data_IF_065003261376
#
_entry.id   IF_065003261376
#
_cell.length_a   1.000
_cell.length_b   1.000
_cell.length_c   1.000
_cell.angle_alpha   90.00
_cell.angle_beta   90.00
_cell.angle_gamma   90.00
#
_symmetry.space_group_name_H-M   'P 1'
#
loop_
_entity.id
_entity.type
_entity.pdbx_description
1 polymer ?
#
# COMPACT_ATOMS: atom_id res chain seq x y z
N UNK A 1 -26.78 -10.31 -2.35
CA UNK A 1 -27.11 -10.43 -0.57
C UNK A 1 -25.80 -10.43 0.27
N UNK A 2 -25.40 -9.73 0.96
CA UNK A 2 -23.81 -10.31 1.98
C UNK A 2 -24.14 -11.07 2.99
N UNK A 3 -23.74 -12.09 2.76
CA UNK A 3 -23.94 -13.28 3.81
C UNK A 3 -22.87 -13.01 4.95
N UNK A 4 -22.79 -12.28 5.67
CA UNK A 4 -22.10 -11.29 6.96
C UNK A 4 -22.80 -10.54 7.55
N UNK A 5 -22.93 -10.57 8.69
CA UNK A 5 -23.57 -9.72 9.92
C UNK A 5 -22.49 -8.30 9.99
N UNK A 6 -22.82 -7.38 9.79
CA UNK A 6 -22.80 -5.71 9.35
C UNK A 6 -22.23 -5.18 10.64
N UNK A 7 -21.16 -4.60 10.71
CA UNK A 7 -20.43 -3.87 12.08
C UNK A 7 -21.34 -2.45 12.27
N UNK A 8 -21.69 -2.40 13.89
CA UNK A 8 -22.43 -0.80 13.92
C UNK A 8 -21.79 -0.04 13.65
N UNK A 9 -22.17 1.51 13.26
CA UNK A 9 -21.45 2.43 12.67
C UNK A 9 -20.15 3.13 14.03
N UNK A 10 -20.63 2.73 15.38
CA UNK A 10 -20.05 3.28 16.29
C UNK A 10 -18.87 2.07 16.64
N UNK A 11 -18.42 0.96 15.79
CA UNK A 11 -17.88 -0.02 16.40
C UNK A 11 -16.31 0.61 16.66
N UNK A 12 -15.79 0.40 17.84
CA UNK A 12 -14.38 1.27 17.73
C UNK A 12 -14.29 2.56 17.92
N UNK A 13 -15.46 2.91 17.92
CA UNK A 13 -15.39 4.82 18.16
C UNK A 13 -14.76 5.08 19.71
N UNK A 14 -15.06 4.47 20.62
CA UNK A 14 -14.42 4.41 22.06
C UNK A 14 -13.18 3.61 21.80
N UNK A 15 -11.86 4.07 21.99
CA UNK A 15 -10.42 3.18 21.71
C UNK A 15 -10.34 2.42 23.40
N UNK A 16 -10.84 3.17 23.59
CA UNK A 16 -10.50 2.53 25.41
C UNK A 16 -11.67 1.34 26.45
N UNK A 17 -12.28 1.29 25.34
CA UNK A 17 -12.86 0.00 25.15
C UNK A 17 -13.69 -0.71 23.85
N UNK A 18 -12.30 -0.59 23.29
CA UNK A 18 -12.50 -1.82 22.24
C UNK A 18 -11.87 -3.15 22.17
N UNK A 19 -12.47 -3.90 20.89
CA UNK A 19 -12.44 -5.32 20.69
C UNK A 19 -11.67 -4.70 19.27
N UNK A 20 -11.01 -6.14 18.81
CA UNK A 20 -10.75 -6.33 17.17
C UNK A 20 -11.94 -6.53 16.13
N UNK A 21 -12.23 -6.23 14.81
CA UNK A 21 -13.20 -6.63 14.40
C UNK A 21 -13.51 -8.41 14.48
N UNK A 22 -14.73 -8.76 14.83
CA UNK A 22 -15.05 -10.08 14.72
C UNK A 22 -14.14 -10.94 13.67
N UNK A 23 -13.75 -12.31 14.00
CA UNK A 23 -12.55 -13.30 13.17
C UNK A 23 -13.17 -13.07 11.76
N UNK A 24 -14.47 -13.56 11.48
CA UNK A 24 -14.82 -14.07 10.49
C UNK A 24 -14.61 -12.85 9.46
N UNK A 25 -14.40 -11.64 10.05
CA UNK A 25 -14.10 -10.56 8.97
C UNK A 25 -12.69 -10.59 8.64
N UNK A 26 -11.94 -11.50 9.06
CA UNK A 26 -10.36 -11.73 8.23
C UNK A 26 -10.58 -12.65 7.67
N UNK A 27 -11.38 -13.52 7.72
CA UNK A 27 -11.67 -15.53 6.94
C UNK A 27 -12.32 -15.40 6.28
N UNK A 28 -13.63 -14.61 5.67
CA UNK A 28 -14.79 -14.92 5.25
C UNK A 28 -14.42 -14.35 3.79
N UNK A 29 -14.61 -15.20 2.77
CA UNK A 29 -14.62 -14.51 1.46
C UNK A 29 -15.85 -13.91 0.94
N UNK A 30 -16.68 -13.96 1.50
CA UNK A 30 -17.96 -12.60 1.35
C UNK A 30 -17.76 -11.71 1.79
N UNK A 31 -17.21 -11.56 3.11
CA UNK A 31 -16.66 -10.31 3.76
C UNK A 31 -15.31 -9.81 2.99
N UNK A 32 -14.53 -10.22 2.30
CA UNK A 32 -13.58 -10.07 0.93
C UNK A 32 -14.02 -9.66 0.10
N UNK A 33 -15.02 -10.34 -0.67
CA UNK A 33 -15.78 -9.61 -1.90
C UNK A 33 -16.22 -8.17 -1.83
N UNK A 34 -17.11 -8.25 -0.65
CA UNK A 34 -17.72 -7.37 -0.60
C UNK A 34 -16.58 -5.90 -0.46
N UNK A 35 -15.60 -5.77 0.83
CA UNK A 35 -14.28 -4.95 0.87
C UNK A 35 -13.62 -4.63 -0.49
N UNK A 36 -13.57 -5.42 -1.69
CA UNK A 36 -13.21 -5.49 -2.60
C UNK A 36 -13.40 -4.71 -3.58
N UNK A 37 -14.77 -4.86 -3.68
CA UNK A 37 -15.44 -3.83 -4.13
C UNK A 37 -16.27 -2.27 -3.79
N UNK A 38 -16.65 -2.41 -2.37
CA UNK A 38 -16.59 -1.00 -1.54
C UNK A 38 -15.72 -0.31 -0.81
N UNK A 39 -14.15 -0.87 -1.04
CA UNK A 39 -13.18 -0.06 -0.32
C UNK A 39 -12.59 -0.29 -1.53
N UNK A 40 -11.72 -1.28 -2.04
CA UNK A 40 -10.06 -1.59 -2.80
C UNK A 40 -10.73 -0.88 -4.24
N UNK A 41 -12.16 -1.01 -5.34
CA UNK A 41 -12.61 -0.55 -5.97
C UNK A 41 -12.80 0.97 -6.15
N UNK A 42 -13.06 1.68 -5.05
CA UNK A 42 -13.78 2.91 -4.65
C UNK A 42 -12.77 3.60 -4.03
N UNK A 43 -11.15 3.28 -3.47
CA UNK A 43 -10.47 3.95 -2.67
C UNK A 43 -9.16 4.65 -3.92
N UNK A 44 -8.40 5.33 -3.74
CA UNK A 44 -6.86 5.59 -4.25
C UNK A 44 -6.01 4.76 -3.54
N UNK A 45 -5.52 4.10 -4.51
CA UNK A 45 -4.58 3.01 -3.94
C UNK A 45 -3.07 3.39 -4.64
N UNK A 46 -2.25 3.44 -3.32
CA UNK A 46 -1.05 3.58 -3.82
C UNK A 46 -0.25 2.59 -4.50
N UNK A 47 0.80 2.82 -5.84
CA UNK A 47 1.24 1.59 -6.81
C UNK A 47 2.25 1.51 -6.90
N UNK A 48 3.14 2.92 -6.53
CA UNK A 48 4.66 2.92 -6.64
C UNK A 48 4.70 4.70 -6.46
N UNK A 49 6.56 4.44 -6.33
CA UNK A 49 7.19 6.30 -6.32
C UNK A 49 7.13 6.13 -7.63
N UNK A 50 6.96 7.82 -7.98
CA UNK A 50 6.91 8.76 -8.98
C UNK A 50 8.21 8.61 -10.00
N UNK A 51 9.29 7.78 -9.12
CA UNK A 51 10.53 7.74 -10.08
C UNK A 51 10.48 6.35 -10.98
N UNK A 52 9.90 5.79 -10.84
CA UNK A 52 9.34 4.09 -11.42
C UNK A 52 8.51 4.73 -12.87
N UNK A 53 8.60 5.93 -13.42
CA UNK A 53 7.88 6.31 -14.17
C UNK A 53 7.81 7.80 -14.59
N UNK A 54 9.28 8.32 -14.24
CA UNK A 54 9.44 8.93 -14.38
C UNK A 54 9.89 9.96 -16.05
N UNK A 55 10.57 9.24 -16.43
CA UNK A 55 10.39 9.29 -17.88
C UNK A 55 9.16 8.84 -18.97
N UNK A 56 9.83 10.02 -20.03
CA UNK A 56 8.52 9.08 -21.26
C UNK A 56 8.22 8.23 -21.73
N UNK A 57 7.16 7.19 -22.14
CA UNK A 57 7.21 5.81 -21.88
C UNK A 57 7.75 4.97 -20.78
N UNK A 58 8.02 5.57 -19.93
CA UNK A 58 8.20 4.36 -18.68
C UNK A 58 7.15 3.98 -18.17
N UNK A 59 7.21 2.56 -18.06
CA UNK A 59 5.69 1.86 -17.17
C UNK A 59 5.86 0.78 -16.12
N UNK A 60 4.53 0.78 -15.40
CA UNK A 60 4.80 -0.11 -14.35
C UNK A 60 3.78 -1.44 -14.19
N UNK A 61 3.51 -2.13 -14.45
CA UNK A 61 2.41 -3.10 -14.23
C UNK A 61 2.03 -3.30 -12.52
N UNK A 62 0.66 -3.40 -11.97
CA UNK A 62 0.49 -3.80 -10.80
C UNK A 62 -0.74 -4.88 -10.56
N UNK A 63 -0.95 -5.80 -9.97
CA UNK A 63 -2.19 -6.34 -10.15
C UNK A 63 -2.58 -6.27 -8.67
N UNK A 64 -3.59 -6.22 -8.04
CA UNK A 64 -4.63 -5.89 -7.22
C UNK A 64 -5.97 -6.17 -7.47
N UNK A 65 -6.81 -6.44 -6.20
CA UNK A 65 -7.81 -7.41 -6.23
C UNK A 65 -8.29 -8.04 -7.79
N UNK A 66 -7.55 -8.51 -8.01
CA UNK A 66 -7.63 -9.42 -9.33
C UNK A 66 -7.47 -8.91 -10.44
N UNK A 67 -7.30 -7.05 -10.79
CA UNK A 67 -7.17 -6.30 -12.00
C UNK A 67 -5.52 -5.98 -11.84
N UNK A 68 -5.33 -6.51 -13.34
CA UNK A 68 -4.02 -6.29 -13.78
C UNK A 68 -4.02 -4.46 -14.14
N UNK A 69 -3.21 -3.86 -14.38
CA UNK A 69 -2.98 -2.37 -14.28
C UNK A 69 -1.56 -2.10 -14.84
N UNK A 70 -1.92 -1.36 -16.07
CA UNK A 70 -0.41 -0.31 -16.88
C UNK A 70 -0.60 0.64 -16.32
N UNK A 71 0.51 0.88 -15.45
CA UNK A 71 0.63 2.58 -15.05
C UNK A 71 1.55 2.75 -16.69
N UNK A 72 1.56 3.78 -17.28
CA UNK A 72 2.55 4.28 -17.79
C UNK A 72 3.02 6.04 -18.03
N UNK A 73 3.84 6.93 -18.65
CA UNK A 73 4.22 8.01 -18.88
C UNK A 73 4.38 8.08 -20.48
N UNK A 74 2.84 8.88 -20.95
CA UNK A 74 2.94 9.21 -21.99
C UNK A 74 3.89 9.90 -22.60
N UNK A 75 4.04 10.07 -24.23
CA UNK A 75 5.01 10.79 -25.03
C UNK A 75 4.61 12.42 -24.43
N UNK A 76 3.65 12.42 -24.75
CA UNK A 76 3.52 13.68 -23.93
C UNK A 76 3.34 14.15 -22.48
N UNK A 77 4.71 13.29 -21.85
CA UNK A 77 4.92 13.40 -20.59
C UNK A 77 3.52 13.43 -19.50
N UNK A 78 2.25 13.29 -20.00
CA UNK A 78 1.15 13.12 -18.85
C UNK A 78 0.89 11.25 -18.58
N UNK A 79 0.66 11.29 -16.95
CA UNK A 79 0.28 9.75 -16.36
C UNK A 79 -0.80 9.48 -16.97
N UNK A 80 -1.00 8.40 -17.11
CA UNK A 80 -2.02 7.18 -17.24
C UNK A 80 -2.26 6.03 -16.95
N UNK A 81 -3.30 5.84 -16.25
CA UNK A 81 -3.36 4.24 -15.91
C UNK A 81 -4.24 2.99 -16.88
N UNK A 82 -4.70 2.20 -16.91
CA UNK A 82 -5.04 1.44 -18.08
C UNK A 82 -5.26 0.34 -17.46
N UNK A 83 -6.66 -0.63 -17.47
CA UNK A 83 -6.58 -2.30 -17.53
C UNK A 83 -6.06 -3.10 -18.16
N UNK A 84 -4.83 -3.82 -18.10
CA UNK A 84 -3.58 -4.16 -18.81
C UNK A 84 -4.32 -5.23 -19.40
N UNK A 85 -5.76 -4.94 -20.34
CA UNK A 85 -6.02 -6.17 -20.99
C UNK A 85 -6.62 -5.60 -22.42
N UNK A 86 -6.34 -6.15 -23.56
CA UNK A 86 -6.65 -6.24 -24.80
C UNK A 86 -8.25 -6.31 -25.03
N UNK A 87 -8.69 -4.86 -25.41
CA UNK A 87 -10.03 -5.15 -25.52
C UNK A 87 -10.91 -6.16 -26.97
N UNK A 88 -9.86 -6.33 -27.50
CA UNK A 88 -10.44 -7.77 -28.96
C UNK A 88 -10.67 -9.00 -28.27
N UNK A 89 -10.06 -9.80 -27.36
CA UNK A 89 -9.76 -11.13 -26.89
C UNK A 89 -9.50 -11.03 -25.71
N UNK A 90 -9.00 -10.20 -24.38
CA UNK A 90 -8.60 -10.35 -23.45
C UNK A 90 -7.31 -10.75 -23.02
N UNK A 91 -6.54 -10.86 -23.99
CA UNK A 91 -5.35 -11.03 -23.67
C UNK A 91 -4.11 -9.62 -22.75
N UNK A 92 -3.40 -10.08 -21.82
CA UNK A 92 -2.83 -9.08 -21.24
C UNK A 92 -1.58 -8.36 -21.89
N UNK A 93 -1.71 -7.29 -21.97
CA UNK A 93 -1.07 -5.92 -23.23
C UNK A 93 0.93 -5.91 -22.51
N UNK A 94 1.31 -5.79 -21.36
CA UNK A 94 2.03 -5.04 -20.99
C UNK A 94 2.70 -6.33 -19.60
N UNK A 95 3.59 -6.82 -19.35
CA UNK A 95 4.22 -7.11 -18.14
C UNK A 95 5.43 -7.01 -17.40
N UNK A 96 5.79 -6.26 -16.04
CA UNK A 96 6.46 -6.10 -15.22
C UNK A 96 6.72 -4.67 -15.49
N UNK A 97 7.91 -3.94 -14.98
CA UNK A 97 8.45 -2.68 -15.77
C UNK A 97 9.15 -2.65 -16.82
N UNK A 98 9.77 -1.08 -17.41
CA UNK A 98 10.19 -0.90 -18.31
C UNK A 98 9.70 0.34 -18.92
N UNK A 99 10.31 0.90 -20.10
CA UNK A 99 9.99 1.79 -21.19
C UNK A 99 9.50 0.70 -22.04
N UNK A 100 8.12 1.56 -22.67
CA UNK A 100 7.16 1.33 -23.40
C UNK A 100 7.86 1.49 -25.13
N UNK A 101 7.55 0.83 -26.15
CA UNK A 101 7.75 1.70 -27.49
C UNK A 101 6.86 2.58 -27.60
N UNK A 102 6.70 3.07 -28.79
CA UNK A 102 5.53 4.41 -29.33
C UNK A 102 4.36 4.12 -29.11
N UNK A 103 4.04 2.78 -29.41
CA UNK A 103 2.89 2.21 -29.24
C UNK A 103 2.73 0.61 -28.27
N UNK A 104 1.85 0.57 -27.58
CA UNK A 104 2.00 -1.60 -26.84
C UNK A 104 1.03 -2.04 -27.78
N UNK A 105 1.74 -2.88 -28.36
CA UNK A 105 1.27 -4.24 -28.87
C UNK A 105 0.84 -5.18 -28.52
N UNK A 106 -0.63 -5.55 -28.53
CA UNK A 106 -0.92 -7.15 -28.12
C UNK A 106 -0.58 -8.32 -28.37
N UNK A 107 0.30 -8.66 -27.48
CA UNK A 107 1.03 -9.92 -27.81
C UNK A 107 -0.03 -10.80 -29.03
N UNK A 108 -1.39 -11.24 -28.48
CA UNK A 108 -2.32 -12.02 -29.40
C UNK A 108 -1.79 -11.84 -30.93
N UNK A 109 -2.97 -10.76 -31.43
CA UNK A 109 -3.17 -10.40 -32.30
C UNK A 109 -2.64 -8.80 -33.16
N UNK A 110 -1.51 -8.85 -32.23
CA UNK A 110 -0.78 -7.67 -33.12
C UNK A 110 -1.51 -6.12 -32.92
N UNK A 111 -2.58 -5.77 -32.20
CA UNK A 111 -3.66 -4.90 -31.71
C UNK A 111 -2.84 -4.16 -31.47
N UNK A 112 -2.48 -2.43 -31.78
CA UNK A 112 -1.40 -1.27 -31.18
C UNK A 112 -2.29 -0.27 -31.08
N UNK A 113 -1.78 0.02 -29.79
CA UNK A 113 -2.53 0.93 -28.61
C UNK A 113 -1.25 2.14 -28.75
N UNK A 114 -2.00 3.82 -28.98
CA UNK A 114 -0.85 4.28 -28.33
C UNK A 114 -0.63 4.57 -26.71
N UNK A 115 -0.07 5.41 -26.48
CA UNK A 115 0.33 5.45 -24.79
C UNK A 115 -0.77 6.17 -23.84
N UNK A 116 -1.77 6.92 -24.97
CA UNK A 116 -2.70 7.50 -24.28
C UNK A 116 -3.92 6.37 -24.37
N UNK A 117 -3.82 5.24 -24.72
CA UNK A 117 -5.22 4.34 -24.97
C UNK A 117 -5.83 4.40 -26.24
N UNK A 118 -5.71 5.18 -26.83
CA UNK A 118 -6.22 4.55 -28.62
C UNK A 118 -5.59 4.02 -28.86
N UNK A 119 -6.88 3.10 -29.58
CA UNK A 119 -6.44 1.90 -30.75
C UNK A 119 -5.90 3.04 -32.29
N UNK A 120 -4.17 2.58 -32.10
CA UNK A 120 -3.63 3.01 -33.03
C UNK A 120 -3.81 2.00 -34.73
N UNK A 121 -4.13 0.93 -34.38
CA UNK A 121 -4.34 -0.11 -35.70
C UNK A 121 -4.68 -1.43 -34.79
N UNK A 122 -5.70 -1.94 -35.82
CA UNK A 122 -6.30 -3.55 -35.82
C UNK A 122 -5.98 -4.25 -37.08
N UNK A 123 -5.37 -5.18 -36.78
CA UNK A 123 -5.04 -5.65 -38.28
C UNK A 123 -6.41 -6.24 -38.85
N UNK A 124 -6.89 -5.78 -40.33
CA UNK A 124 -7.91 -6.03 -41.00
C UNK A 124 -9.34 -5.29 -41.02
N UNK A 125 -9.23 -4.55 -39.96
CA UNK A 125 -10.46 -4.44 -39.35
C UNK A 125 -11.27 -3.30 -40.52
N UNK A 126 -10.83 -2.83 -41.60
CA UNK A 126 -11.29 -2.27 -42.95
C UNK A 126 -12.22 -3.22 -43.19
N UNK A 127 -11.98 -4.59 -43.29
CA UNK A 127 -13.19 -5.57 -43.52
C UNK A 127 -13.67 -6.02 -42.90
N UNK A 128 -14.01 -5.79 -41.58
CA UNK A 128 -14.58 -6.03 -40.57
C UNK A 128 -15.95 -5.14 -40.65
N UNK A 129 -17.00 -5.58 -40.74
CA UNK A 129 -18.49 -4.80 -40.98
C UNK A 129 -18.89 -4.46 -39.44
N UNK A 130 -18.99 -2.96 -39.64
CA UNK A 130 -19.74 -2.24 -38.51
C UNK A 130 -18.32 -2.40 -37.00
N UNK A 131 -16.93 -2.55 -37.45
CA UNK A 131 -16.06 -2.58 -36.95
C UNK A 131 -15.67 -1.20 -35.81
N UNK A 132 -15.61 -1.14 -34.14
CA UNK A 132 -16.32 0.00 -34.15
C UNK A 132 -15.09 0.81 -33.17
N UNK A 133 -14.11 1.51 -33.83
CA UNK A 133 -12.66 1.82 -33.44
C UNK A 133 -12.61 2.34 -31.80
N UNK A 134 -13.37 3.48 -31.84
CA UNK A 134 -13.49 4.08 -30.64
C UNK A 134 -13.99 3.58 -29.52
N UNK A 135 -14.88 2.64 -29.71
CA UNK A 135 -15.05 1.18 -28.59
C UNK A 135 -14.03 0.57 -28.43
N UNK A 136 -13.23 0.71 -29.12
CA UNK A 136 -12.31 -0.85 -29.39
C UNK A 136 -10.98 -0.25 -28.35
N UNK A 137 -10.46 0.91 -27.85
CA UNK A 137 -9.81 1.45 -27.23
C UNK A 137 -9.46 0.81 -25.55
N UNK A 138 -8.18 1.14 -24.91
CA UNK A 138 -7.59 0.96 -23.38
C UNK A 138 -8.93 1.69 -22.47
N UNK A 139 -9.77 0.97 -21.63
CA UNK A 139 -10.24 1.37 -20.82
C UNK A 139 -9.03 1.90 -19.09
N UNK A 140 -9.54 3.19 -19.32
CA UNK A 140 -8.63 3.96 -18.39
C UNK A 140 -8.91 3.91 -17.12
N UNK A 141 -8.24 3.87 -16.06
CA UNK A 141 -8.59 4.34 -14.75
C UNK A 141 -8.03 5.69 -14.32
N UNK A 142 -8.44 6.21 -13.33
CA UNK A 142 -7.75 7.73 -12.13
C UNK A 142 -6.35 7.10 -11.95
N UNK A 143 -5.41 7.88 -12.14
CA UNK A 143 -4.14 8.09 -11.62
C UNK A 143 -3.77 9.32 -11.19
N UNK A 144 -3.52 9.57 -10.70
CA UNK A 144 -2.85 10.74 -9.55
C UNK A 144 -1.31 10.91 -9.13
N UNK A 145 -0.52 11.84 -9.30
CA UNK A 145 0.97 11.76 -8.45
C UNK A 145 0.29 12.51 -7.34
N UNK A 146 0.72 12.53 -6.20
CA UNK A 146 0.49 12.91 -4.55
C UNK A 146 1.56 12.52 -3.81
N UNK A 147 1.88 13.44 -3.05
CA UNK A 147 3.17 13.08 -1.88
C UNK A 147 4.14 12.40 -2.39
N UNK A 148 4.71 12.41 -4.19
CA UNK A 148 6.05 12.11 -4.04
C UNK A 148 5.83 10.84 -4.88
N UNK A 149 4.09 10.12 -4.91
CA UNK A 149 3.70 8.64 -5.21
C UNK A 149 3.23 8.50 -6.13
N UNK A 150 2.62 7.53 -6.72
CA UNK A 150 1.43 7.22 -7.91
C UNK A 150 0.81 6.54 -7.15
N UNK A 151 -0.92 7.16 -7.38
CA UNK A 151 -1.94 6.62 -7.04
C UNK A 151 -2.89 5.91 -8.21
N UNK A 152 -3.87 5.16 -7.85
CA UNK A 152 -4.97 4.45 -9.02
C UNK A 152 -5.64 4.55 -8.31
N UNK A 153 -7.43 4.61 -9.02
CA UNK A 153 -8.73 4.53 -8.54
C UNK A 153 -9.24 3.96 -10.14
N UNK A 154 -10.39 2.92 -9.37
CA UNK A 154 -10.88 2.04 -10.76
C UNK A 154 -12.45 3.20 -10.47
N UNK A 155 -12.64 3.71 -9.93
CA UNK A 155 -14.07 4.63 -9.51
C UNK A 155 -13.70 5.91 -10.31
N UNK A 156 -14.52 5.72 -11.47
CA UNK A 156 -14.19 6.82 -12.41
C UNK A 156 -14.50 8.43 -12.05
N UNK A 157 -15.73 8.49 -11.09
CA UNK A 157 -16.13 9.54 -10.20
C UNK A 157 -15.51 10.12 -9.32
N UNK A 158 -14.31 9.70 -8.61
CA UNK A 158 -13.46 9.22 -7.33
C UNK A 158 -12.84 10.68 -7.45
N UNK A 159 -13.02 11.25 -6.29
CA UNK A 159 -12.56 12.94 -5.82
C UNK A 159 -10.90 12.76 -6.06
N UNK A 160 -10.25 13.80 -5.58
CA UNK A 160 -8.70 13.66 -5.35
C UNK A 160 -8.04 12.65 -4.17
N UNK A 161 -6.81 12.53 -4.25
CA UNK A 161 -5.76 11.89 -3.67
C UNK A 161 -6.33 12.46 -2.12
N UNK A 162 -6.37 13.76 -2.21
CA UNK A 162 -6.01 14.84 -0.80
C UNK A 162 -7.49 14.75 -0.19
N UNK A 163 -8.33 15.00 -1.25
CA UNK A 163 -9.83 14.62 -0.71
C UNK A 163 -10.18 13.23 0.69
N UNK A 164 -8.76 12.04 -0.37
CA UNK A 164 -9.25 10.77 0.82
C UNK A 164 -8.34 11.19 1.98
N UNK A 165 -6.80 11.87 1.61
CA UNK A 165 -5.87 11.65 2.58
C UNK A 165 -5.62 13.12 3.33
N UNK A 166 -6.97 13.83 3.82
CA UNK A 166 -6.47 15.39 3.67
C UNK A 166 -5.30 16.21 4.60
N UNK A 167 -4.47 16.76 4.31
CA UNK A 167 -3.45 17.34 4.77
C UNK A 167 -1.88 15.79 4.73
N UNK A 168 -1.91 14.94 3.90
CA UNK A 168 -1.21 13.67 4.09
C UNK A 168 0.05 14.77 3.08
N UNK A 169 0.12 14.95 2.47
CA UNK A 169 1.38 15.43 1.55
C UNK A 169 1.80 16.31 2.34
N UNK A 170 1.58 17.26 2.74
CA UNK A 170 1.88 18.72 3.42
C UNK A 170 3.07 17.89 4.73
N UNK A 171 2.48 16.64 5.37
CA UNK A 171 2.87 15.98 6.14
C UNK A 171 3.86 15.12 6.35
N UNK A 172 4.04 14.37 5.39
CA UNK A 172 4.89 13.48 4.40
C UNK A 172 5.84 14.56 4.16
N UNK A 173 5.94 15.42 3.68
CA UNK A 173 7.07 16.39 3.20
C UNK A 173 7.73 16.98 3.92
N UNK A 174 7.10 17.32 5.35
CA UNK A 174 7.77 17.54 6.30
C UNK A 174 8.76 16.59 7.37
N UNK A 175 8.20 15.81 6.94
CA UNK A 175 8.90 14.49 7.40
C UNK A 175 10.52 13.79 6.80
N UNK A 176 10.11 14.06 5.61
CA UNK A 176 11.30 13.33 4.13
C UNK A 176 11.00 14.69 3.30
N UNK A 177 11.79 15.96 3.34
CA UNK A 177 11.61 17.04 2.44
C UNK A 177 12.25 16.53 1.04
N UNK A 178 12.86 15.29 0.68
CA UNK A 178 13.77 14.91 -0.69
C UNK A 178 12.78 13.47 -1.10
N UNK A 179 11.22 13.39 -0.89
CA UNK A 179 10.78 12.29 -1.41
C UNK A 179 10.77 12.07 -2.49
N UNK A 180 10.55 13.79 -3.43
CA UNK A 180 10.62 13.24 -4.75
C UNK A 180 11.68 12.53 -5.55
N UNK A 181 12.96 12.84 -5.09
CA UNK A 181 14.26 12.52 -5.59
C UNK A 181 14.37 11.03 -5.20
N UNK A 182 13.50 10.13 -4.49
CA UNK A 182 13.97 9.26 -3.99
C UNK A 182 14.46 7.76 -5.15
N UNK A 183 15.12 7.27 -5.16
CA UNK A 183 14.94 6.44 -6.21
C UNK A 183 15.12 4.44 -5.69
N UNK A 184 14.20 3.43 -6.13
CA UNK A 184 13.83 2.61 -6.09
C UNK A 184 15.16 1.75 -5.76
N UNK A 185 15.45 1.27 -4.53
CA UNK A 185 17.08 0.47 -4.03
C UNK A 185 16.15 -0.63 -4.04
N UNK A 186 15.41 -1.00 -3.37
CA UNK A 186 15.01 -2.95 -3.17
C UNK A 186 13.90 -2.65 -3.34
N UNK A 187 13.18 -4.03 -3.86
CA UNK A 187 11.88 -4.05 -3.33
C UNK A 187 11.43 -5.87 -3.19
N UNK A 188 10.90 -6.19 -1.97
CA UNK A 188 10.74 -7.77 -1.60
C UNK A 188 9.10 -7.70 -1.67
N UNK A 189 8.61 -8.72 -2.35
CA UNK A 189 7.58 -9.21 -3.12
C UNK A 189 7.44 -10.20 -2.40
N UNK A 190 6.07 -10.40 -1.67
CA UNK A 190 5.25 -12.09 -1.07
C UNK A 190 4.14 -11.56 -1.28
N UNK A 191 3.65 -12.87 -1.33
CA UNK A 191 2.17 -13.55 -1.58
C UNK A 191 1.91 -13.72 0.33
N UNK A 192 1.61 -12.68 0.53
CA UNK A 192 1.51 -13.18 2.56
C UNK A 192 -0.14 -13.90 2.52
N UNK A 193 0.22 -15.10 3.53
CA UNK A 193 -1.23 -15.98 3.88
C UNK A 193 -1.36 -15.41 5.02
N UNK A 194 -1.93 -14.41 4.94
CA UNK A 194 -2.55 -13.34 5.87
C UNK A 194 -3.82 -12.64 5.35
N UNK A 195 -5.01 -12.19 5.86
CA UNK A 195 -5.81 -11.19 5.71
C UNK A 195 -5.12 -9.33 5.78
N UNK A 196 -5.54 -8.79 5.08
CA UNK A 196 -4.58 -7.24 4.47
C UNK A 196 -4.96 -6.70 6.01
N UNK A 197 -6.45 -6.31 6.77
CA UNK A 197 -6.56 -5.99 7.60
C UNK A 197 -5.49 -6.61 8.92
N UNK A 198 -5.02 -7.73 8.90
CA UNK A 198 -4.01 -8.34 9.64
C UNK A 198 -2.69 -7.66 9.81
N UNK A 199 -2.53 -7.13 8.40
CA UNK A 199 -1.20 -6.69 8.17
C UNK A 199 -1.21 -5.18 8.97
N UNK A 200 -2.23 -4.61 8.10
CA UNK A 200 -2.38 -3.15 8.56
C UNK A 200 -2.41 -3.16 10.33
N UNK A 201 -3.00 -4.35 10.78
CA UNK A 201 -3.44 -4.03 12.63
C UNK A 201 -1.93 -4.17 13.26
N UNK A 202 -0.98 -5.09 12.64
CA UNK A 202 0.11 -5.44 12.93
C UNK A 202 1.14 -4.43 12.78
N UNK A 203 0.81 -3.45 12.24
CA UNK A 203 1.28 -1.99 11.23
C UNK A 203 1.26 -0.78 12.63
N UNK A 204 -0.14 -0.81 12.84
CA UNK A 204 -0.82 0.23 13.67
C UNK A 204 -0.44 0.17 15.07
N UNK A 205 0.27 -0.45 15.88
CA UNK A 205 0.80 -0.57 17.03
C UNK A 205 2.38 -1.34 16.96
N UNK A 206 2.96 -0.32 17.94
CA UNK A 206 4.00 -1.22 18.54
C UNK A 206 4.57 -1.62 20.24
N UNK A 207 3.27 -2.28 20.25
CA UNK A 207 3.20 -3.33 21.37
C UNK A 207 3.80 -4.26 20.97
N UNK A 208 4.23 -4.98 20.15
CA UNK A 208 4.93 -6.10 19.49
C UNK A 208 6.03 -5.84 19.68
N UNK A 209 6.89 -4.52 19.27
CA UNK A 209 8.00 -3.92 18.90
C UNK A 209 9.20 -4.81 19.81
N UNK A 210 8.93 -4.63 21.44
CA UNK A 210 9.87 -4.76 22.16
C UNK A 210 9.84 -7.02 22.12
N UNK A 211 8.93 -7.33 22.34
CA UNK A 211 9.25 -8.68 22.50
C UNK A 211 9.37 -9.70 21.15
N UNK A 212 9.04 -8.83 19.58
CA UNK A 212 9.53 -9.48 18.26
C UNK A 212 10.55 -9.19 17.63
N UNK A 213 10.58 -7.72 18.25
CA UNK A 213 11.90 -7.14 17.10
C UNK A 213 13.03 -6.55 18.22
N UNK A 214 14.04 -7.59 18.85
CA UNK A 214 14.77 -7.09 19.67
C UNK A 214 15.89 -6.00 19.20
N UNK A 215 15.86 -6.30 17.91
CA UNK A 215 17.25 -4.97 17.22
C UNK A 215 16.31 -3.67 16.69
N UNK A 216 15.29 -4.11 16.79
CA UNK A 216 14.77 -2.39 16.45
C UNK A 216 14.35 -1.94 17.38
N UNK A 217 13.79 -2.61 18.63
CA UNK A 217 14.01 -2.19 19.67
C UNK A 217 14.66 -1.41 20.70
N UNK A 218 16.04 -1.70 20.29
CA UNK A 218 16.81 -1.07 20.63
C UNK A 218 17.18 0.34 19.97
N UNK A 219 16.48 0.73 19.07
CA UNK A 219 16.68 2.04 18.55
C UNK A 219 15.53 2.51 18.87
N UNK A 220 14.23 2.07 18.74
CA UNK A 220 12.89 2.99 19.35
C UNK A 220 12.59 3.15 20.65
N UNK A 221 12.43 4.08 21.45
CA UNK A 221 11.93 4.10 22.80
C UNK A 221 10.77 4.59 22.99
N UNK A 222 10.18 3.87 23.17
CA UNK A 222 8.55 3.51 23.40
C UNK A 222 8.16 4.34 24.28
N UNK A 223 9.02 5.30 25.14
CA UNK A 223 8.87 6.11 25.62
C UNK A 223 9.10 7.58 25.34
N UNK A 224 9.17 7.97 24.23
CA UNK A 224 9.39 8.98 23.29
C UNK A 224 8.42 8.48 21.90
N UNK A 225 7.62 7.81 22.09
CA UNK A 225 6.49 7.60 20.69
C UNK A 225 4.81 7.95 20.86
N UNK A 226 4.60 8.35 20.03
CA UNK A 226 3.63 8.76 19.85
C UNK A 226 2.74 8.08 18.88
N UNK A 227 1.10 8.34 18.68
CA UNK A 227 0.46 7.43 17.75
C UNK A 227 -0.56 8.64 17.32
N UNK A 228 -0.32 9.29 16.40
CA UNK A 228 -1.73 10.05 16.28
C UNK A 228 -2.67 10.72 15.14
N UNK A 229 -3.93 10.45 15.36
CA UNK A 229 -4.61 9.69 13.86
C UNK A 229 -5.56 11.26 13.37
N UNK A 230 -5.82 11.00 11.72
CA UNK A 230 -5.63 12.01 11.08
C UNK A 230 -6.88 11.61 10.27
N UNK A 231 -8.20 11.50 10.59
CA UNK A 231 -9.37 10.84 9.20
C UNK A 231 -8.99 9.53 8.64
N UNK A 232 -8.28 9.67 7.79
CA UNK A 232 -8.23 8.48 6.91
C UNK A 232 -6.73 8.11 7.14
N UNK A 233 -6.03 8.30 8.11
CA UNK A 233 -4.27 7.77 8.05
C UNK A 233 -3.81 8.41 9.18
N UNK A 234 -2.70 8.03 9.85
CA UNK A 234 -2.69 8.04 10.98
C UNK A 234 -0.86 8.39 11.15
N UNK A 235 -0.29 9.26 11.70
CA UNK A 235 1.26 9.45 12.14
C UNK A 235 1.68 8.52 13.43
N UNK A 236 2.53 7.58 12.81
CA UNK A 236 3.42 7.12 14.17
C UNK A 236 4.52 7.95 14.24
N UNK A 237 4.66 9.03 15.31
CA UNK A 237 6.31 9.49 15.78
C UNK A 237 7.27 9.14 16.53
N UNK A 238 8.17 9.16 16.89
CA UNK A 238 9.51 9.11 17.92
C UNK A 238 10.92 9.09 18.10
N UNK A 239 11.69 9.50 18.47
CA UNK A 239 12.87 9.11 18.55
C UNK A 239 13.93 8.40 18.84
N UNK A 240 14.73 8.13 17.70
CA UNK A 240 15.62 6.86 17.63
C UNK A 240 16.85 7.28 18.62
N UNK A 241 17.28 5.92 18.96
CA UNK A 241 18.74 5.57 19.49
C UNK A 241 19.46 5.19 18.79
N UNK A 242 20.87 5.62 18.29
CA UNK A 242 21.50 4.61 17.40
C UNK A 242 22.04 3.52 18.08
N UNK A 243 22.00 2.39 17.11
CA UNK A 243 21.69 0.49 17.03
C UNK A 243 23.20 0.56 16.67
N UNK A 244 23.77 -0.78 17.18
CA UNK A 244 24.87 -1.67 16.02
C UNK A 244 23.52 -2.74 15.98
N UNK A 245 22.20 -2.80 16.42
CA UNK A 245 21.56 -3.93 15.71
C UNK A 245 20.72 -3.27 14.89
N UNK A 246 20.19 -2.20 14.50
CA UNK A 246 19.34 -1.68 13.92
C UNK A 246 20.27 -0.59 13.13
N UNK A 247 19.09 0.69 13.45
CA UNK A 247 19.48 1.86 12.58
C UNK A 247 21.13 2.63 13.47
N UNK A 248 22.34 2.34 12.16
CA UNK A 248 23.60 2.70 12.39
C UNK A 248 23.15 4.50 12.38
N UNK A 249 23.11 5.77 13.07
CA UNK A 249 23.24 6.57 12.47
C UNK A 249 24.33 7.38 13.57
N UNK A 250 25.25 8.76 13.68
CA UNK A 250 26.17 9.34 14.41
C UNK A 250 25.37 11.04 14.71
N UNK A 251 26.23 11.36 15.44
CA UNK A 251 25.66 12.62 15.80
C UNK A 251 25.52 13.56 14.80
N UNK A 252 26.28 13.37 13.53
CA UNK A 252 25.72 13.94 12.09
C UNK A 252 24.39 14.04 11.55
N UNK A 253 23.69 13.27 12.21
CA UNK A 253 22.33 13.00 11.80
C UNK A 253 21.71 14.52 12.79
N UNK A 254 20.76 15.58 11.90
CA UNK A 254 20.36 16.16 12.54
C UNK A 254 18.97 16.07 13.19
N UNK A 255 18.33 15.23 12.86
CA UNK A 255 17.42 14.72 13.21
C UNK A 255 17.57 13.12 13.37
N UNK A 256 17.12 12.47 14.29
CA UNK A 256 17.09 10.88 14.79
C UNK A 256 15.77 10.71 15.00
N UNK A 257 14.33 11.52 14.44
CA UNK A 257 13.12 11.12 14.77
C UNK A 257 12.73 10.45 13.63
N UNK A 258 11.97 9.23 13.70
CA UNK A 258 11.59 8.55 12.79
C UNK A 258 9.83 8.78 12.94
N UNK A 259 9.57 8.69 11.50
CA UNK A 259 7.90 8.62 10.95
C UNK A 259 7.17 7.98 10.50
N UNK A 260 6.14 7.15 10.55
CA UNK A 260 5.42 5.71 10.05
C UNK A 260 4.10 6.33 9.86
N UNK A 261 3.84 6.26 8.73
CA UNK A 261 2.44 7.05 8.26
C UNK A 261 1.70 5.99 7.81
N UNK A 262 0.65 5.31 8.39
CA UNK A 262 -0.75 4.49 7.52
C UNK A 262 -1.52 5.46 7.04
N UNK A 263 -1.89 4.80 5.68
CA UNK A 263 -2.76 5.68 4.73
C UNK A 263 -4.02 4.60 4.46
N UNK A 264 -5.13 5.24 4.82
CA UNK A 264 -6.68 4.37 3.93
C UNK A 264 -6.12 3.95 2.42
N UNK A 265 -6.49 2.96 1.68
CA UNK A 265 -6.88 1.69 3.06
C UNK A 265 -5.65 0.63 3.68
N UNK A 266 -4.49 0.77 3.18
CA UNK A 266 -2.85 -0.11 3.31
C UNK A 266 -2.10 0.20 2.68
N UNK A 267 -1.49 1.69 2.85
CA UNK A 267 -0.60 2.11 2.29
C UNK A 267 -0.07 2.52 3.61
N UNK A 268 1.83 2.00 4.13
CA UNK A 268 2.29 2.40 4.82
C UNK A 268 3.84 3.22 4.49
N UNK A 269 4.10 4.62 4.79
CA UNK A 269 5.33 4.96 4.66
C UNK A 269 5.81 5.37 5.93
N UNK A 270 7.38 4.88 5.81
CA UNK A 270 8.44 5.23 7.02
C UNK A 270 9.22 5.88 6.72
N UNK A 271 9.74 6.72 7.52
CA UNK A 271 10.67 7.74 7.23
C UNK A 271 11.56 7.84 8.31
N UNK A 272 12.47 6.40 8.30
CA UNK A 272 13.43 6.08 9.16
C UNK A 272 14.51 7.33 9.73
N UNK A 273 15.33 7.18 10.88
CA UNK A 273 15.97 7.90 11.07
C UNK A 273 17.14 8.89 10.34
N UNK A 274 17.32 10.31 10.33
CA UNK A 274 17.99 11.11 9.30
C UNK A 274 17.22 11.87 8.19
N UNK A 275 16.05 10.93 7.75
CA UNK A 275 14.92 11.99 7.13
C UNK A 275 15.75 11.71 5.52
N UNK A 276 16.38 10.88 5.08
CA UNK A 276 17.11 10.66 3.69
C UNK A 276 16.69 9.68 3.05
N UNK A 277 16.13 8.87 3.86
CA UNK A 277 15.66 7.66 2.44
C UNK A 277 14.37 7.14 3.13
N UNK A 278 13.26 6.63 2.93
CA UNK A 278 11.72 5.90 2.81
C UNK A 278 12.15 4.22 2.68
N UNK A 279 10.94 3.79 3.27
CA UNK A 279 10.41 2.34 2.98
C UNK A 279 9.04 2.14 2.84
N UNK A 280 8.70 1.88 2.18
CA UNK A 280 6.93 1.45 2.06
C UNK A 280 6.29 0.65 1.88
N UNK A 281 5.39 0.05 2.58
CA UNK A 281 4.30 -0.97 2.42
C UNK A 281 3.54 -0.88 1.95
N UNK A 282 3.18 -1.59 0.27
CA UNK A 282 1.81 -1.72 -0.52
C UNK A 282 1.46 -2.82 -0.31
N UNK A 283 0.36 -2.83 0.01
CA UNK A 283 -0.82 -4.28 0.34
C UNK A 283 -1.87 -4.46 -0.61
N UNK A 284 -1.81 -5.32 -1.61
CA UNK A 284 -2.63 -6.06 -3.02
C UNK A 284 -3.06 -6.64 -2.40
N UNK A 285 -4.37 -6.95 -1.99
CA UNK A 285 -5.13 -7.61 -1.17
C UNK A 285 -5.60 -8.90 -2.70
N UNK A 286 -5.39 -10.02 -2.06
CA UNK A 286 -5.42 -11.44 -3.19
C UNK A 286 -7.09 -11.88 -3.34
N UNK A 287 -6.98 -12.47 -1.83
CA UNK A 287 -8.46 -12.95 -1.64
C UNK A 287 -8.46 -12.94 0.25
N UNK A 288 -9.74 -13.49 0.69
CA UNK A 288 -9.79 -13.28 2.04
C UNK A 288 -8.51 -13.65 3.09
N UNK A 289 -7.26 -14.55 2.55
CA UNK A 289 -6.57 -14.86 3.55
C UNK A 289 -4.96 -14.33 2.67
N UNK A 290 -5.12 -13.69 1.99
CA UNK A 290 -3.71 -13.44 1.01
C UNK A 290 -3.63 -11.88 0.67
N UNK A 291 -2.58 -11.53 1.00
CA UNK A 291 -2.20 -9.96 0.40
C UNK A 291 -0.96 -10.43 -0.60
N UNK A 292 -0.93 -9.80 -1.70
CA UNK A 292 0.52 -9.11 -1.92
C UNK A 292 0.97 -7.96 -1.22
N UNK A 293 2.50 -8.25 -1.00
CA UNK A 293 3.10 -7.38 -0.05
C UNK A 293 4.40 -7.00 -1.33
N UNK A 294 4.20 -5.66 -1.44
CA UNK A 294 5.65 -4.93 -1.86
C UNK A 294 6.44 -4.15 -0.54
N UNK A 295 7.28 -4.63 -0.50
CA UNK A 295 8.16 -3.61 0.96
C UNK A 295 9.10 -2.90 -0.26
N UNK A 296 9.05 -2.14 -0.59
CA UNK A 296 9.95 -0.92 -0.84
C UNK A 296 11.35 -0.44 -0.25
N UNK A 297 12.62 -0.51 -0.90
CA UNK A 297 13.38 0.52 0.15
C UNK A 297 13.60 1.68 -0.96
N UNK A 298 13.62 2.86 -0.75
CA UNK A 298 14.08 3.77 -1.85
C UNK A 298 15.36 4.83 -0.72
N UNK A 299 16.06 5.33 -1.94
CA UNK A 299 17.52 5.81 -1.50
C UNK A 299 17.34 6.83 -2.36
N UNK A 300 18.17 8.25 -2.47
CA UNK A 300 18.56 9.19 -2.90
C UNK A 300 19.70 9.00 -4.30
N UNK A 301 20.95 7.55 -3.53
CA UNK A 301 21.77 7.73 -5.12
C UNK A 301 21.29 6.41 -5.58
N UNK A 302 21.65 6.20 -6.71
CA UNK A 302 21.33 5.04 -7.80
C UNK A 302 22.53 3.55 -7.24
N UNK A 303 23.74 4.28 -6.96
CA UNK A 303 24.66 3.42 -6.67
C UNK A 303 24.50 2.93 -5.19
N UNK A 304 24.24 1.64 -4.78
CA UNK A 304 24.22 1.12 -3.21
C UNK A 304 25.49 0.79 -2.91
N UNK A 305 25.48 1.84 -1.64
CA UNK A 305 26.56 1.42 -1.15
C UNK A 305 26.89 0.33 0.00
N UNK A 306 27.93 -0.28 0.32
CA UNK A 306 28.19 -1.51 1.31
C UNK A 306 27.40 -1.17 2.47
N UNK A 307 27.69 0.20 3.15
CA UNK A 307 26.34 0.07 4.43
C UNK A 307 25.02 0.23 3.89
N UNK A 308 24.65 0.66 2.96
CA UNK A 308 23.00 0.58 2.30
C UNK A 308 22.29 -0.69 1.74
N UNK A 309 23.58 -1.27 1.19
CA UNK A 309 23.57 -3.30 1.17
C UNK A 309 22.87 -3.94 2.43
N UNK A 310 23.86 -3.81 3.57
CA UNK A 310 23.57 -4.17 4.85
C UNK A 310 22.84 -3.49 5.54
N UNK A 311 21.93 -2.63 5.38
CA UNK A 311 20.47 -2.42 5.62
C UNK A 311 19.31 -2.86 4.80
N UNK A 312 19.56 -3.24 3.54
CA UNK A 312 18.38 -3.83 2.73
C UNK A 312 18.70 -4.86 3.00
N UNK A 313 19.91 -5.81 3.13
CA UNK A 313 19.98 -7.22 3.81
C UNK A 313 19.39 -7.62 4.58
N UNK A 314 19.70 -6.68 6.50
CA UNK A 314 19.10 -6.89 7.37
C UNK A 314 17.58 -6.81 7.29
N UNK A 315 16.79 -5.66 6.51
CA UNK A 315 15.46 -5.81 6.16
C UNK A 315 15.16 -6.80 5.62
N UNK A 316 15.60 -7.68 4.87
CA UNK A 316 15.54 -8.94 3.76
C UNK A 316 15.42 -9.57 5.21
N UNK A 317 16.49 -10.35 5.90
CA UNK A 317 16.88 -11.75 6.69
C UNK A 317 16.28 -11.53 8.09
N UNK A 318 16.18 -10.10 8.30
CA UNK A 318 15.70 -10.08 9.89
C UNK A 318 14.07 -9.39 10.02
N UNK A 319 14.38 -8.59 9.65
CA UNK A 319 13.08 -7.49 10.12
C UNK A 319 11.89 -7.87 9.51
N UNK A 320 11.90 -8.00 8.07
CA UNK A 320 10.23 -8.56 7.88
C UNK A 320 10.08 -9.92 7.64
N UNK A 321 11.11 -11.08 8.06
CA UNK A 321 10.72 -12.33 8.42
C UNK A 321 9.60 -12.09 9.76
N UNK A 322 10.61 -11.01 10.70
CA UNK A 322 9.66 -11.15 11.94
C UNK A 322 8.10 -10.82 11.73
N UNK A 323 7.88 -10.23 11.26
CA UNK A 323 6.48 -9.26 10.77
C UNK A 323 5.77 -10.16 10.12
N UNK A 324 6.20 -10.91 9.45
CA UNK A 324 5.73 -12.19 8.05
C UNK A 324 4.82 -13.19 9.08
N UNK A 325 5.73 -13.57 9.68
CA UNK A 325 5.64 -14.47 11.05
C UNK A 325 4.50 -14.60 12.07
N UNK A 326 4.73 -12.95 12.08
CA UNK A 326 3.39 -12.75 12.89
C UNK A 326 2.18 -12.52 12.60
N UNK A 327 2.07 -11.97 11.32
CA UNK A 327 0.97 -11.97 10.94
C UNK A 327 0.17 -13.20 10.02
N UNK A 328 0.98 -14.23 9.46
CA UNK A 328 0.74 -15.38 9.33
C UNK A 328 0.40 -16.07 10.08
N UNK A 329 1.00 -16.06 11.65
CA UNK A 329 0.53 -17.38 12.34
C UNK A 329 -1.23 -16.45 13.35
N UNK A 330 -0.76 -15.69 13.65
CA UNK A 330 -2.24 -14.44 13.72
C UNK A 330 -3.72 -15.31 12.43
N UNK A 331 -3.32 -14.91 11.64
CA UNK A 331 -3.95 -15.46 10.50
C UNK A 331 -4.56 -16.99 10.66
N UNK A 332 -3.74 -17.87 10.74
CA UNK A 332 -3.60 -19.15 11.27
C UNK A 332 -4.74 -19.36 12.82
N UNK A 333 -4.58 -18.75 13.69
CA UNK A 333 -5.23 -18.24 14.97
C UNK A 333 -6.23 -18.48 14.70
N UNK A 334 -6.97 -17.30 13.78
CA UNK A 334 -8.13 -16.34 14.14
C UNK A 334 -9.15 -17.43 13.24
N UNK A 335 -8.91 -18.87 12.79
CA UNK A 335 -9.35 -19.92 12.53
C UNK A 335 -9.69 -20.67 13.43
N UNK A 336 -9.03 -20.38 15.02
CA UNK A 336 -9.44 -21.52 15.90
C UNK A 336 -10.64 -21.42 16.74
N UNK A 337 -11.41 -22.82 16.65
CA UNK A 337 -12.27 -22.57 17.59
C UNK A 337 -11.89 -21.99 19.23
N UNK A 338 -10.80 -22.02 19.44
CA UNK A 338 -10.33 -21.61 20.99
C UNK A 338 -10.36 -20.13 21.42
N UNK A 339 -10.40 -19.40 20.01
CA UNK A 339 -9.98 -18.20 19.84
C UNK A 339 -11.79 -17.41 20.00
N UNK A 340 -12.13 -16.85 20.26
CA UNK A 340 -13.33 -16.43 21.30
C UNK A 340 -13.91 -15.56 20.17
N UNK A 341 -13.91 -14.78 19.25
CA UNK A 341 -14.18 -14.27 18.01
C UNK A 341 -13.32 -12.96 17.62
N UNK A 342 -13.00 -12.13 18.74
CA UNK A 342 -12.55 -11.03 18.55
C UNK A 342 -11.15 -11.06 19.76
N UNK A 343 -10.57 -9.54 19.79
CA UNK A 343 -8.83 -9.51 20.98
C UNK A 343 -9.56 -8.17 21.41
N UNK A 344 -8.81 -8.13 22.56
CA UNK A 344 -9.27 -7.24 23.25
C UNK A 344 -8.08 -6.23 22.60
N UNK A 345 -8.24 -4.69 22.02
CA UNK A 345 -7.30 -3.90 22.02
C UNK A 345 -6.81 -2.86 23.46
N UNK A 346 -5.67 -3.12 23.61
CA UNK A 346 -4.57 -2.86 24.86
C UNK A 346 -4.43 -1.39 24.73
N UNK A 347 -5.85 -0.33 24.42
CA UNK A 347 -5.45 1.00 24.23
C UNK A 347 -5.49 1.27 25.97
N UNK A 348 -4.02 1.91 26.17
CA UNK A 348 -3.97 2.56 27.53
C UNK A 348 -4.35 4.08 27.80
N UNK A 349 -4.63 4.50 28.78
CA UNK A 349 -5.22 6.13 28.67
C UNK A 349 -3.90 7.05 28.28
N UNK A 350 -3.08 6.29 28.81
CA UNK A 350 -1.71 7.46 28.40
C UNK A 350 -2.06 7.83 26.69
N UNK A 351 -1.92 6.66 26.13
CA UNK A 351 -1.55 6.94 25.03
C UNK A 351 -0.33 6.62 24.63
N UNK A 352 0.17 6.01 25.62
CA UNK A 352 1.72 5.35 25.11
C UNK A 352 2.61 5.06 24.04
N UNK A 353 3.82 4.96 23.48
CA UNK A 353 4.41 4.27 22.42
C UNK A 353 3.68 2.76 22.18
N UNK A 354 3.26 1.71 23.93
CA UNK A 354 3.14 0.57 23.28
C UNK A 354 1.23 0.45 23.42
N UNK A 355 0.46 1.79 23.36
CA UNK A 355 -0.50 1.75 22.89
C UNK A 355 -1.58 1.37 21.65
N UNK A 356 -2.64 -0.10 21.63
CA UNK A 356 -2.81 -0.10 20.19
C UNK A 356 -4.13 0.07 19.82
N UNK A 357 -3.92 1.92 20.12
CA UNK A 357 -5.13 3.03 20.13
C UNK A 357 -5.74 2.95 18.25
N UNK A 358 -4.51 2.71 17.56
CA UNK A 358 -4.30 2.87 16.07
C UNK A 358 -5.27 1.81 15.78
N UNK A 359 -5.23 0.87 15.92
CA UNK A 359 -6.03 -0.42 15.82
C UNK A 359 -7.37 -0.21 16.06
N UNK A 360 -7.72 0.43 16.58
CA UNK A 360 -9.40 0.57 17.22
C UNK A 360 -10.14 2.05 16.27
N UNK A 361 -8.96 2.78 15.57
CA UNK A 361 -9.34 3.87 14.76
C UNK A 361 -9.44 3.60 13.18
N UNK A 362 -8.68 2.09 12.85
CA UNK A 362 -8.78 1.95 11.26
C UNK A 362 -10.15 1.10 11.63
N UNK A 363 -10.28 0.24 12.58
CA UNK A 363 -11.69 -0.99 12.71
C UNK A 363 -13.12 0.04 12.90
N UNK A 364 -12.76 1.14 13.45
CA UNK A 364 -14.24 1.94 13.22
C UNK A 364 -14.44 2.42 11.88
N UNK A 365 -12.89 2.92 10.97
CA UNK A 365 -13.00 3.38 9.57
C UNK A 365 -13.70 1.91 8.75
N UNK A 366 -13.05 0.69 9.05
CA UNK A 366 -13.81 -0.60 8.55
C UNK A 366 -15.07 -0.63 8.32
N UNK A 367 -15.53 -0.01 9.71
CA UNK A 367 -17.14 -0.57 9.70
C UNK A 367 -18.05 0.55 9.33
N UNK A 368 -17.26 1.81 8.78
CA UNK A 368 -18.00 2.77 8.53
C UNK A 368 -17.86 2.33 6.73
N UNK A 369 -17.03 2.19 6.63
CA UNK A 369 -17.15 1.66 4.89
C UNK A 369 -17.65 0.44 4.84
N UNK A 370 -18.49 -0.42 5.75
CA UNK A 370 -19.20 -1.48 5.74
C UNK A 370 -20.69 -1.20 5.69
N UNK A 371 -20.70 0.09 5.98
CA UNK A 371 -22.55 0.50 6.02
C UNK A 371 -23.32 1.23 5.01
N UNK A 372 -21.69 2.34 4.14
CA UNK A 372 -22.62 3.23 3.34
C UNK A 372 -22.75 2.53 1.91
N UNK A 373 -23.85 1.64 1.55
CA UNK A 373 -23.92 0.51 0.52
C UNK A 373 -25.19 1.57 -0.22
#
# INVERSE_FOLDING_TARGET
MNDFKRLPADFCSNADEAFTIPANFYTQQSVFEHEKETIFAHSWICVGHRSEVAENNAYITREVIGESIIVVRGRDSVLRAFYNVCPHRGHQLLSGSGKAKNVITCPYHAWTFKLDGELAHARNCENVVNFDKENSTLVQLRVEEYAGFIFINMDMKAGTVEEQLPGLEARMRQACAVIDDLHLAARFVSDTPANWKSIVDNYLECYHCAPAHPGFADSVDVGQYTHTTFGNWTLQYGLAKPSEQSFKFDDSVKDPSFAGFWTWPCTMFNVPPGANFMTVIYEFPVDAETTLQHYDIYFLNKDITEEQQKLIDWYREVFRPEDLRLVESVQKGLKSRGYRGQGRIMADRQRSGMSEHGIAHFHNLIAVAHIND
#
